data_IF_132900615148
#
_entry.id   IF_132900615148
#
_cell.length_a   1.000
_cell.length_b   1.000
_cell.length_c   1.000
_cell.angle_alpha   90.00
_cell.angle_beta   90.00
_cell.angle_gamma   90.00
#
_symmetry.space_group_name_H-M   'P 1'
#
loop_
_entity.id
_entity.type
_entity.pdbx_description
1 polymer ?
#
# COMPACT_ATOMS: atom_id res chain seq x y z
N UNK A 1 39.52 -57.20 0.12
CA UNK A 1 40.33 -56.47 1.57
C UNK A 1 41.08 -54.68 0.97
N UNK A 2 40.28 -54.13 2.33
CA UNK A 2 40.49 -52.73 2.46
C UNK A 2 39.13 -51.80 2.37
N UNK A 3 38.56 -51.94 3.29
CA UNK A 3 38.79 -51.14 4.78
C UNK A 3 38.71 -49.81 4.45
N UNK A 4 37.42 -48.78 4.89
CA UNK A 4 36.96 -48.37 5.69
C UNK A 4 37.39 -46.81 6.17
N UNK A 5 36.84 -46.16 5.95
CA UNK A 5 36.81 -44.39 6.91
C UNK A 5 35.36 -43.81 6.85
N UNK A 6 35.25 -44.35 7.98
CA UNK A 6 34.42 -43.01 8.74
C UNK A 6 34.93 -41.99 8.90
N UNK A 7 34.99 -41.16 8.73
CA UNK A 7 35.18 -39.69 9.41
C UNK A 7 33.60 -38.68 10.02
N UNK A 8 33.74 -39.21 11.55
CA UNK A 8 33.03 -38.35 12.42
C UNK A 8 33.28 -37.12 12.22
N UNK A 9 31.71 -36.44 11.89
CA UNK A 9 31.61 -34.84 11.76
C UNK A 9 31.11 -34.48 12.86
N UNK A 10 31.66 -34.07 13.82
CA UNK A 10 31.54 -33.56 15.21
C UNK A 10 30.59 -32.09 14.52
N UNK A 11 29.52 -32.24 15.46
CA UNK A 11 28.12 -31.59 15.54
C UNK A 11 28.37 -30.63 16.77
N UNK A 12 29.09 -29.44 16.23
CA UNK A 12 29.24 -28.95 17.14
C UNK A 12 28.02 -27.32 17.43
N UNK A 13 27.14 -28.19 18.26
CA UNK A 13 26.04 -27.30 18.68
C UNK A 13 26.50 -25.56 18.78
N UNK A 14 25.99 -24.69 18.04
CA UNK A 14 26.55 -22.87 19.04
C UNK A 14 24.86 -22.78 19.97
N UNK A 15 25.40 -22.77 21.05
CA UNK A 15 25.33 -21.99 22.49
C UNK A 15 24.11 -21.08 22.21
N UNK A 16 22.99 -21.10 22.57
CA UNK A 16 21.94 -19.93 22.81
C UNK A 16 22.42 -18.99 24.08
N UNK A 17 23.54 -18.02 23.45
CA UNK A 17 23.21 -16.75 24.95
C UNK A 17 22.32 -15.80 24.49
N UNK A 18 21.22 -15.82 25.19
CA UNK A 18 20.51 -14.85 25.73
C UNK A 18 21.34 -13.73 25.99
N UNK A 19 20.41 -12.93 24.73
CA UNK A 19 20.56 -11.52 24.92
C UNK A 19 19.22 -10.94 25.64
N UNK A 20 18.84 -10.78 26.78
CA UNK A 20 17.49 -10.03 26.74
C UNK A 20 18.16 -8.46 26.65
N UNK A 21 17.73 -8.36 25.94
CA UNK A 21 17.61 -6.69 25.65
C UNK A 21 16.31 -6.26 26.58
N UNK A 22 17.23 -4.81 27.29
CA UNK A 22 15.75 -4.11 28.25
C UNK A 22 15.02 -3.66 27.41
N UNK A 23 13.72 -3.72 28.02
CA UNK A 23 12.33 -3.28 27.43
C UNK A 23 12.66 -1.91 27.80
N UNK A 24 12.35 -1.14 26.76
CA UNK A 24 12.53 -0.12 27.08
C UNK A 24 11.07 0.14 26.85
N UNK A 25 10.55 0.89 28.40
CA UNK A 25 9.14 1.26 28.20
C UNK A 25 8.38 2.58 27.07
N UNK A 26 7.46 2.23 26.14
CA UNK A 26 7.35 3.05 25.42
C UNK A 26 6.73 4.36 26.25
N UNK A 27 7.24 5.07 26.72
CA UNK A 27 7.19 6.60 27.39
C UNK A 27 5.61 6.88 26.95
N UNK A 28 4.23 6.92 27.07
CA UNK A 28 3.17 7.39 27.00
C UNK A 28 3.60 9.15 26.83
N UNK A 29 3.43 10.01 25.53
CA UNK A 29 3.66 10.77 25.23
C UNK A 29 1.91 11.35 25.49
N UNK A 30 1.76 11.66 26.99
CA UNK A 30 0.85 12.69 27.07
C UNK A 30 0.84 14.09 26.20
N UNK A 31 0.08 14.07 25.37
CA UNK A 31 -0.29 14.87 24.31
C UNK A 31 -1.11 16.15 25.62
N UNK A 32 -0.57 16.81 26.08
CA UNK A 32 -1.12 18.19 26.61
C UNK A 32 -1.55 19.18 25.90
N UNK A 33 -2.65 19.09 25.83
CA UNK A 33 -3.69 19.58 24.79
C UNK A 33 -3.35 21.16 26.18
N UNK A 34 -2.23 22.11 24.96
CA UNK A 34 -2.20 23.38 25.58
C UNK A 34 -3.55 24.28 24.66
N UNK A 35 -5.11 24.07 24.68
CA UNK A 35 -5.85 24.99 24.77
C UNK A 35 -5.01 26.58 25.23
N UNK A 36 -4.65 27.55 24.47
CA UNK A 36 -4.54 28.84 24.83
C UNK A 36 -5.83 29.57 24.34
N UNK A 37 -6.18 29.94 24.97
CA UNK A 37 -7.74 30.75 24.99
C UNK A 37 -7.25 31.94 24.66
N UNK A 38 -7.20 32.64 23.44
CA UNK A 38 -7.04 33.76 22.50
C UNK A 38 -8.64 34.41 22.75
N UNK A 39 -8.35 35.56 24.08
CA UNK A 39 -9.88 36.35 24.00
C UNK A 39 -9.86 37.10 22.40
N UNK A 40 -11.23 37.49 22.73
CA UNK A 40 -11.70 38.59 21.92
C UNK A 40 -10.94 39.48 21.49
N UNK A 41 -11.04 39.83 20.11
CA UNK A 41 -10.62 41.24 19.48
C UNK A 41 -11.30 41.48 18.76
N UNK A 42 -12.24 42.63 18.54
CA UNK A 42 -13.06 43.53 17.83
C UNK A 42 -12.77 43.43 16.56
N UNK A 43 -14.58 43.18 16.45
CA UNK A 43 -14.87 44.12 14.83
C UNK A 43 -14.22 45.18 14.57
N UNK A 44 -13.74 45.63 13.64
CA UNK A 44 -13.94 46.44 12.96
C UNK A 44 -15.12 46.63 11.60
N UNK A 45 -15.78 46.80 11.72
CA UNK A 45 -16.47 47.58 10.61
C UNK A 45 -16.22 47.44 9.22
N UNK A 46 -17.07 46.93 7.87
CA UNK A 46 -17.42 47.14 6.87
C UNK A 46 -16.36 48.14 6.34
N UNK A 47 -15.74 47.40 5.34
CA UNK A 47 -15.76 48.25 3.91
C UNK A 47 -15.50 47.05 2.89
N UNK A 48 -16.83 47.13 1.85
CA UNK A 48 -17.05 46.09 0.73
C UNK A 48 -15.83 47.00 -0.31
N UNK A 49 -15.14 45.97 -0.57
CA UNK A 49 -14.77 46.61 -2.04
C UNK A 49 -14.59 44.97 -2.17
N UNK A 50 -15.65 44.38 -3.13
CA UNK A 50 -15.44 44.07 -3.95
C UNK A 50 -14.41 43.40 -4.73
N UNK A 51 -13.91 42.03 -4.32
CA UNK A 51 -12.78 41.40 -5.30
C UNK A 51 -13.59 40.33 -5.76
N UNK A 52 -13.47 40.63 -7.32
CA UNK A 52 -14.11 39.51 -8.02
C UNK A 52 -13.03 38.35 -8.22
N UNK A 53 -14.20 37.48 -7.90
CA UNK A 53 -14.15 35.95 -7.93
C UNK A 53 -13.06 35.56 -8.64
N UNK A 54 -12.64 34.95 -7.61
CA UNK A 54 -11.79 33.82 -7.78
C UNK A 54 -12.41 32.73 -8.07
N UNK A 55 -12.92 32.86 -9.87
CA UNK A 55 -13.24 32.05 -10.27
C UNK A 55 -12.51 30.53 -10.05
N UNK A 56 -12.88 29.33 -9.48
CA UNK A 56 -12.59 28.26 -9.10
C UNK A 56 -13.30 27.75 -10.36
N UNK A 57 -12.28 28.20 -11.52
CA UNK A 57 -11.60 27.36 -13.08
C UNK A 57 -12.03 26.16 -12.88
N UNK A 58 -13.53 25.87 -13.45
CA UNK A 58 -14.01 24.63 -14.05
C UNK A 58 -13.19 23.16 -13.83
N UNK A 59 -13.45 22.81 -12.77
CA UNK A 59 -13.21 20.99 -12.46
C UNK A 59 -14.49 21.03 -13.37
N UNK A 60 -14.41 20.68 -14.82
CA UNK A 60 -15.66 19.71 -15.52
C UNK A 60 -15.92 18.88 -14.70
N UNK A 61 -17.23 18.47 -14.67
CA UNK A 61 -18.06 17.53 -13.93
C UNK A 61 -17.97 16.64 -15.04
N UNK A 62 -17.05 15.39 -14.28
CA UNK A 62 -16.37 14.73 -14.81
C UNK A 62 -17.93 13.77 -15.49
N UNK A 63 -17.92 13.84 -17.21
CA UNK A 63 -19.14 12.87 -17.68
C UNK A 63 -19.34 11.76 -16.74
N UNK A 64 -20.53 10.97 -17.11
CA UNK A 64 -20.60 9.67 -16.17
C UNK A 64 -20.08 8.86 -17.90
N UNK A 65 -19.85 9.72 -19.01
CA UNK A 65 -19.41 8.30 -20.33
C UNK A 65 -17.71 8.38 -20.42
N UNK A 66 -17.12 9.12 -19.21
CA UNK A 66 -15.55 9.17 -19.40
C UNK A 66 -15.08 7.94 -18.30
N UNK A 67 -16.25 7.54 -17.21
CA UNK A 67 -16.35 6.32 -16.22
C UNK A 67 -15.46 5.41 -16.72
N UNK A 68 -16.01 4.24 -17.96
CA UNK A 68 -15.61 2.88 -18.19
C UNK A 68 -14.22 3.26 -18.89
N UNK A 69 -13.54 4.31 -19.90
CA UNK A 69 -12.40 4.44 -20.37
C UNK A 69 -11.34 4.91 -19.18
N UNK A 70 -11.86 5.47 -18.30
CA UNK A 70 -10.48 5.64 -17.11
C UNK A 70 -10.62 4.24 -16.45
N UNK A 71 -11.57 3.77 -16.10
CA UNK A 71 -11.32 2.69 -15.27
C UNK A 71 -10.31 1.57 -16.55
N UNK A 72 -10.83 1.57 -17.77
CA UNK A 72 -9.89 0.48 -18.33
C UNK A 72 -8.49 0.74 -18.61
N UNK A 73 -8.11 2.52 -18.54
CA UNK A 73 -6.98 3.05 -18.63
C UNK A 73 -6.64 2.50 -17.10
N UNK A 74 -6.96 2.66 -16.40
CA UNK A 74 -6.60 2.21 -14.73
C UNK A 74 -6.02 1.00 -14.49
N UNK A 75 -6.85 0.01 -15.17
CA UNK A 75 -6.44 -1.51 -15.16
C UNK A 75 -5.36 -1.53 -16.07
N UNK A 76 -5.20 -1.22 -17.13
CA UNK A 76 -4.25 -1.57 -17.73
C UNK A 76 -2.91 -0.98 -17.16
N UNK A 77 -2.84 0.39 -16.64
CA UNK A 77 -1.74 0.87 -15.77
C UNK A 77 -1.62 0.22 -14.72
N UNK A 78 -2.58 -0.61 -14.24
CA UNK A 78 -1.98 -1.24 -13.16
C UNK A 78 -1.53 -2.82 -13.37
N UNK A 79 -2.17 -3.49 -14.28
CA UNK A 79 -1.36 -4.30 -14.99
C UNK A 79 0.02 -4.35 -15.18
N UNK A 80 0.26 -3.38 -16.17
CA UNK A 80 1.82 -3.07 -16.66
C UNK A 80 2.91 -3.00 -15.73
N UNK A 81 2.11 -1.91 -14.08
CA UNK A 81 3.15 -1.84 -13.26
C UNK A 81 3.07 -2.98 -12.69
N UNK A 82 2.40 -4.15 -12.15
CA UNK A 82 2.48 -5.49 -11.79
C UNK A 82 3.25 -6.69 -12.41
N UNK A 83 3.01 -6.45 -13.71
CA UNK A 83 3.83 -6.97 -14.85
C UNK A 83 5.69 -6.59 -15.09
N UNK A 84 5.67 -5.37 -14.47
CA UNK A 84 7.35 -4.45 -14.89
C UNK A 84 8.24 -5.39 -13.20
N UNK A 85 7.35 -4.99 -12.05
CA UNK A 85 8.23 -5.61 -11.10
C UNK A 85 7.78 -6.78 -11.00
N UNK A 86 6.79 -7.78 -11.26
CA UNK A 86 6.85 -9.30 -11.12
C UNK A 86 6.85 -9.87 -12.43
N UNK A 87 7.83 -9.64 -12.92
CA UNK A 87 7.65 -10.38 -14.49
C UNK A 87 7.55 -11.82 -14.29
N UNK A 88 6.60 -12.70 -14.40
CA UNK A 88 6.36 -14.57 -15.02
C UNK A 88 5.59 -14.68 -13.51
N UNK A 89 5.70 -13.78 -12.66
CA UNK A 89 5.59 -14.48 -11.14
C UNK A 89 3.98 -14.35 -10.28
N UNK A 90 3.55 -13.62 -11.31
CA UNK A 90 1.62 -13.52 -11.32
C UNK A 90 1.32 -14.66 -12.40
N UNK A 91 0.48 -15.11 -12.17
CA UNK A 91 -0.26 -16.30 -13.85
C UNK A 91 -1.48 -15.41 -13.87
N UNK A 92 -2.25 -15.20 -15.06
CA UNK A 92 -3.24 -15.16 -14.88
C UNK A 92 -3.83 -13.94 -14.38
N UNK A 93 -3.15 -12.76 -14.44
CA UNK A 93 -3.09 -11.39 -13.78
C UNK A 93 -4.57 -11.02 -14.59
N UNK A 94 -5.70 -10.65 -14.04
CA UNK A 94 -6.82 -10.37 -14.04
C UNK A 94 -7.04 -9.03 -12.93
N UNK A 95 -7.50 -7.80 -13.46
CA UNK A 95 -7.57 -6.51 -13.01
C UNK A 95 -9.00 -5.89 -13.52
N UNK A 96 -10.10 -6.22 -12.37
CA UNK A 96 -11.34 -5.58 -12.02
C UNK A 96 -11.34 -4.66 -11.49
N UNK A 97 -12.40 -3.16 -12.17
CA UNK A 97 -12.67 -2.28 -11.83
C UNK A 97 -14.15 -1.57 -10.98
N UNK A 98 -14.50 -1.80 -10.14
CA UNK A 98 -16.49 -1.91 -10.00
C UNK A 98 -16.40 -0.54 -8.94
N UNK A 99 -17.44 0.77 -9.38
CA UNK A 99 -17.17 1.46 -8.90
C UNK A 99 -16.01 2.10 -8.60
N UNK A 100 -15.61 1.97 -7.46
CA UNK A 100 -14.25 2.43 -6.61
C UNK A 100 -13.61 2.06 -5.93
N UNK A 101 -13.82 -0.02 -6.37
CA UNK A 101 -13.28 -0.69 -5.56
C UNK A 101 -12.44 -1.69 -7.30
N UNK A 102 -10.86 -1.89 -6.98
CA UNK A 102 -10.34 -2.21 -7.46
C UNK A 102 -9.73 -3.99 -7.03
N UNK A 103 -10.61 -4.88 -7.77
CA UNK A 103 -10.15 -6.25 -7.65
C UNK A 103 -9.20 -6.66 -8.05
N UNK A 104 -7.88 -7.49 -7.63
CA UNK A 104 -6.74 -8.09 -8.43
C UNK A 104 -7.25 -9.53 -8.16
N UNK A 105 -7.35 -10.08 -9.06
CA UNK A 105 -7.05 -11.65 -9.30
C UNK A 105 -6.27 -12.42 -10.15
N UNK A 106 -5.96 -13.69 -9.61
CA UNK A 106 -4.99 -14.23 -10.53
C UNK A 106 -3.96 -15.04 -9.27
N UNK A 107 -2.86 -16.02 -9.86
CA UNK A 107 -2.48 -17.25 -8.82
C UNK A 107 -0.83 -16.62 -8.99
N UNK A 108 -0.38 -16.88 -8.04
CA UNK A 108 0.78 -16.70 -7.18
C UNK A 108 1.51 -17.67 -6.59
N UNK A 109 3.17 -17.96 -6.22
CA UNK A 109 3.57 -18.87 -5.88
C UNK A 109 3.72 -18.64 -4.59
N UNK A 110 3.88 -17.73 -3.80
CA UNK A 110 4.01 -17.36 -2.68
C UNK A 110 3.31 -15.73 -2.05
N UNK A 111 3.46 -16.19 -0.49
CA UNK A 111 2.87 -14.72 -0.12
C UNK A 111 3.44 -13.45 -0.19
N UNK A 112 4.35 -13.65 0.08
CA UNK A 112 5.73 -12.04 -1.09
C UNK A 112 4.93 -11.93 -2.06
N UNK A 113 4.92 -12.72 -2.76
CA UNK A 113 4.25 -12.04 -4.35
C UNK A 113 2.95 -11.35 -4.32
N UNK A 114 2.25 -12.02 -3.47
CA UNK A 114 0.68 -11.45 -3.31
C UNK A 114 0.92 -10.35 -3.14
N UNK A 115 1.67 -9.64 -2.16
CA UNK A 115 1.87 -8.68 -1.47
C UNK A 115 2.52 -7.95 -2.13
N UNK A 116 3.62 -7.92 -2.55
CA UNK A 116 4.57 -7.16 -3.94
C UNK A 116 3.53 -6.33 -4.98
N UNK A 117 2.58 -7.35 -5.64
CA UNK A 117 1.39 -6.92 -6.38
C UNK A 117 0.64 -6.11 -5.76
N UNK A 118 0.14 -6.36 -4.60
CA UNK A 118 -0.79 -5.02 -3.44
C UNK A 118 -0.01 -4.13 -3.42
N UNK A 119 1.38 -3.74 -3.23
CA UNK A 119 2.00 -2.52 -3.04
C UNK A 119 2.54 -1.44 -4.74
N UNK A 120 2.54 -2.79 -5.45
CA UNK A 120 2.77 -2.32 -7.11
C UNK A 120 1.01 -1.82 -7.34
N UNK A 121 0.20 -1.76 -7.37
CA UNK A 121 -1.26 -1.76 -7.26
C UNK A 121 -1.63 -0.44 -6.65
N UNK A 122 -1.52 -0.24 -5.57
CA UNK A 122 -1.52 1.02 -4.43
C UNK A 122 -0.91 1.91 -4.88
N UNK A 123 0.53 1.89 -5.48
CA UNK A 123 1.15 2.82 -6.07
C UNK A 123 0.42 3.94 -7.51
N UNK A 124 -0.44 3.56 -7.90
CA UNK A 124 -0.76 4.16 -9.06
C UNK A 124 -2.79 4.44 -8.05
N UNK A 125 -2.90 3.72 -7.52
CA UNK A 125 -3.97 4.08 -7.01
C UNK A 125 -4.41 5.61 -6.05
N UNK A 126 -5.33 6.23 -5.85
CA UNK A 126 -5.26 7.70 -5.72
C UNK A 126 -6.89 7.80 -4.47
N UNK A 127 -7.65 7.35 -4.54
CA UNK A 127 -9.18 6.90 -4.08
C UNK A 127 -9.56 6.02 -3.91
N UNK A 128 -8.91 4.77 -4.77
CA UNK A 128 -9.71 3.53 -5.22
C UNK A 128 -9.85 2.46 -4.05
N UNK A 129 -10.40 1.88 -3.66
CA UNK A 129 -10.04 0.96 -2.53
C UNK A 129 -9.37 -0.65 -3.62
N UNK A 130 -8.39 -0.98 -3.08
CA UNK A 130 -7.65 -2.10 -3.32
C UNK A 130 -8.31 -3.42 -2.65
N UNK A 131 -8.52 -4.37 -3.30
CA UNK A 131 -9.29 -5.69 -3.31
C UNK A 131 -8.29 -6.65 -3.83
N UNK A 132 -7.48 -7.44 -2.62
CA UNK A 132 -6.37 -8.47 -3.62
C UNK A 132 -7.00 -10.34 -3.38
N UNK A 133 -7.73 -10.57 -4.39
CA UNK A 133 -7.84 -11.71 -4.75
C UNK A 133 -7.17 -12.70 -4.97
N UNK A 134 -5.88 -12.31 -5.53
CA UNK A 134 -4.33 -13.71 -5.84
C UNK A 134 -5.04 -14.51 -4.77
N UNK A 135 -4.92 -15.55 -5.53
CA UNK A 135 -4.89 -17.05 -4.71
C UNK A 135 -3.15 -17.30 -4.32
N UNK A 136 -2.87 -18.33 -3.68
CA UNK A 136 -1.51 -18.22 -3.61
C UNK A 136 -1.61 -20.01 -3.48
N UNK A 137 -0.93 -20.15 -4.69
CA UNK A 137 -0.66 -21.82 -5.07
C UNK A 137 0.39 -22.40 -4.82
N UNK A 138 0.48 -23.27 -3.53
CA UNK A 138 2.11 -23.52 -3.06
C UNK A 138 2.40 -24.81 -4.22
N UNK A 139 3.16 -24.45 -4.92
CA UNK A 139 4.01 -25.88 -5.99
C UNK A 139 3.89 -27.06 -4.69
N UNK A 140 3.48 -28.30 -4.68
CA UNK A 140 3.96 -29.04 -3.41
C UNK A 140 5.22 -30.30 -4.60
#
# INVERSE_FOLDING_TARGET
>A
MRRAGRKHVSSSKPDSSTLVGPNAPYGAATWRETVSAVSAVDEPTADVLLSPACTFADAAPIQPKDRPERNRQLAIAIRQRIESRLPGRVRELSVRILERTVVLEGQCATYYTKQLAQHAALGILEDERLENAIEVCVAR
#
